data_IF_056829708722
#
_entry.id   IF_056829708722
#
_cell.length_a   1.000
_cell.length_b   1.000
_cell.length_c   1.000
_cell.angle_alpha   90.00
_cell.angle_beta   90.00
_cell.angle_gamma   90.00
#
_symmetry.space_group_name_H-M   'P 1'
#
loop_
_entity.id
_entity.type
_entity.pdbx_description
1 polymer ?
#
# COMPACT_ATOMS: atom_id res chain seq x y z
N UNK A 1 -4.85 -12.00 16.67
CA UNK A 1 -3.91 -12.01 15.89
C UNK A 1 -2.60 -11.50 16.35
N UNK A 2 -1.64 -11.77 16.01
CA UNK A 2 0.19 -11.44 16.63
C UNK A 2 0.05 -10.66 15.52
N UNK A 3 1.04 -9.25 15.84
CA UNK A 3 1.94 -8.42 15.05
C UNK A 3 2.66 -9.05 13.78
N UNK A 4 3.15 -10.25 13.72
CA UNK A 4 3.62 -11.18 12.66
C UNK A 4 2.64 -11.59 11.89
N UNK A 5 1.64 -12.05 12.05
CA UNK A 5 -0.27 -12.45 11.10
C UNK A 5 -0.29 -11.46 10.43
N UNK A 6 -0.60 -9.58 11.35
CA UNK A 6 -0.84 -8.75 10.73
C UNK A 6 -0.27 -8.21 9.70
N UNK A 7 1.42 -8.50 9.84
CA UNK A 7 2.26 -7.79 8.90
C UNK A 7 2.23 -9.18 7.55
N UNK A 8 2.28 -10.05 7.74
CA UNK A 8 1.84 -11.12 6.83
C UNK A 8 0.63 -10.54 5.52
N UNK A 9 -0.56 -10.47 6.79
CA UNK A 9 -1.77 -9.98 6.01
C UNK A 9 -1.77 -9.00 5.06
N UNK A 10 -0.73 -7.92 5.32
CA UNK A 10 -0.22 -6.47 4.95
C UNK A 10 0.33 -6.43 3.58
N UNK A 11 1.52 -7.35 3.94
CA UNK A 11 2.61 -7.85 2.35
C UNK A 11 1.38 -8.73 1.26
N UNK A 12 1.10 -9.03 1.44
CA UNK A 12 0.12 -9.97 0.93
C UNK A 12 -1.10 -9.21 0.36
N UNK A 13 -1.87 -8.55 1.34
CA UNK A 13 -2.38 -7.64 0.52
C UNK A 13 -1.66 -6.23 -0.56
N UNK A 14 -0.65 -5.85 0.04
CA UNK A 14 -0.36 -5.37 -1.07
C UNK A 14 0.51 -5.80 -2.18
N UNK A 15 1.18 -6.86 -2.57
CA UNK A 15 1.62 -7.82 -3.02
C UNK A 15 -0.22 -8.20 -4.32
N UNK A 16 -0.72 -8.18 -3.66
CA UNK A 16 -2.07 -8.78 -5.07
C UNK A 16 -2.44 -7.73 -5.58
N UNK A 17 -2.33 -6.22 -4.14
CA UNK A 17 -2.94 -5.10 -5.74
C UNK A 17 -2.06 -4.48 -6.66
N UNK A 18 -0.27 -4.55 -6.38
CA UNK A 18 0.25 -4.26 -7.49
C UNK A 18 0.69 -5.45 -8.31
N UNK A 19 -0.07 -6.65 -8.35
CA UNK A 19 -0.14 -7.46 -9.15
C UNK A 19 -1.49 -7.24 -9.95
N UNK A 20 -2.59 -6.78 -9.49
CA UNK A 20 -3.56 -6.24 -10.09
C UNK A 20 -3.67 -4.84 -11.26
N UNK A 21 -3.07 -4.26 -10.41
CA UNK A 21 -2.10 -2.88 -11.22
C UNK A 21 -1.67 -3.06 -12.69
N UNK A 22 -0.70 -4.57 -12.58
CA UNK A 22 -0.09 -4.85 -12.87
C UNK A 22 -0.35 -5.45 -14.48
N UNK A 23 -1.54 -6.24 -13.95
CA UNK A 23 -2.66 -6.94 -14.99
C UNK A 23 -3.06 -5.91 -16.11
N UNK A 24 -3.90 -4.46 -15.50
CA UNK A 24 -3.99 -3.71 -15.82
C UNK A 24 -2.98 -2.65 -16.73
N UNK A 25 -2.13 -3.64 -17.31
CA UNK A 25 -1.25 -2.81 -17.84
C UNK A 25 -0.59 -1.31 -17.30
N UNK A 26 -0.94 -1.34 -15.88
CA UNK A 26 -0.94 0.01 -15.28
C UNK A 26 0.64 -0.43 -14.19
N UNK A 27 1.02 0.89 -13.98
CA UNK A 27 1.85 0.84 -12.39
C UNK A 27 2.08 1.81 -11.48
N UNK A 28 1.81 1.42 -10.41
CA UNK A 28 1.57 2.23 -9.19
C UNK A 28 2.74 3.25 -9.26
N UNK A 29 2.73 4.33 -8.96
CA UNK A 29 4.14 5.47 -8.51
C UNK A 29 5.45 4.86 -7.92
N UNK A 30 6.67 5.30 -8.01
CA UNK A 30 7.80 4.78 -6.46
C UNK A 30 7.03 5.65 -5.27
N UNK A 31 7.20 6.68 -5.36
CA UNK A 31 6.47 7.37 -4.10
C UNK A 31 5.44 6.50 -3.58
N UNK A 32 3.66 6.23 -4.07
CA UNK A 32 3.22 5.13 -3.96
C UNK A 32 3.52 3.43 -3.28
N UNK A 33 4.07 3.34 -4.33
CA UNK A 33 5.03 2.04 -3.69
C UNK A 33 5.91 2.06 -2.21
N UNK A 34 6.37 3.33 -2.23
CA UNK A 34 7.28 3.40 -0.75
C UNK A 34 6.09 3.39 0.58
N UNK A 35 4.88 4.27 0.25
CA UNK A 35 4.24 4.15 1.13
C UNK A 35 3.35 2.61 1.38
N UNK A 36 3.10 1.55 0.35
CA UNK A 36 2.65 0.57 0.51
C UNK A 36 4.10 0.10 1.47
N UNK A 37 4.90 -0.23 1.08
CA UNK A 37 6.37 -0.77 1.72
C UNK A 37 6.05 -0.30 3.05
N UNK A 38 5.74 1.05 3.58
CA UNK A 38 5.66 0.93 5.28
C UNK A 38 4.30 0.62 5.58
N UNK A 39 3.62 0.63 5.14
CA UNK A 39 2.29 0.23 5.69
C UNK A 39 2.36 -1.65 5.41
N UNK A 40 3.14 -2.16 4.59
CA UNK A 40 3.33 -3.43 5.14
C UNK A 40 4.40 -3.71 5.98
N UNK A 41 5.01 -3.16 6.53
CA UNK A 41 5.94 -3.23 7.48
C UNK A 41 5.40 -2.45 8.70
N UNK A 42 4.07 -2.35 8.44
CA UNK A 42 3.22 -1.95 9.91
C UNK A 42 3.73 0.02 10.40
N UNK A 43 4.71 0.46 9.97
CA UNK A 43 5.45 1.81 9.71
C UNK A 43 3.99 2.83 9.80
N UNK A 44 3.19 3.20 8.56
CA UNK A 44 1.95 3.61 8.78
C UNK A 44 0.47 2.88 8.69
N UNK A 45 -0.24 3.22 9.15
CA UNK A 45 -1.62 2.59 8.95
C UNK A 45 -2.19 2.46 7.55
N UNK A 46 -3.50 2.42 6.95
CA UNK A 46 -4.11 2.23 5.99
C UNK A 46 -4.79 3.44 6.13
N UNK A 47 -5.11 3.85 7.15
CA UNK A 47 -5.69 5.43 6.55
C UNK A 47 -4.43 6.81 6.47
N UNK A 48 -3.80 6.41 7.14
CA UNK A 48 -2.17 7.49 6.80
C UNK A 48 -1.74 6.83 5.31
N UNK A 49 -1.91 5.79 4.79
CA UNK A 49 -1.70 5.37 3.23
C UNK A 49 -2.28 5.95 2.26
N UNK A 50 -3.87 6.33 2.78
CA UNK A 50 -4.89 6.53 1.77
C UNK A 50 -4.66 7.82 1.74
N UNK A 51 -4.68 8.50 2.87
CA UNK A 51 -4.27 9.99 3.06
C UNK A 51 -3.21 10.38 2.05
N UNK A 52 -1.91 10.10 2.36
CA UNK A 52 -0.67 10.14 1.84
C UNK A 52 -1.18 10.00 0.34
N UNK A 53 -1.94 9.07 -0.45
CA UNK A 53 -1.96 8.95 -2.02
C UNK A 53 -3.25 10.05 -2.29
N UNK A 54 -3.99 10.33 -1.41
CA UNK A 54 -4.79 10.94 -2.03
C UNK A 54 -4.54 12.63 -2.10
N UNK A 55 -3.75 12.87 -1.05
CA UNK A 55 -3.13 14.56 -1.09
C UNK A 55 -2.08 14.35 -2.30
N UNK A 56 -1.27 13.48 -2.60
CA UNK A 56 -0.57 13.06 -3.68
C UNK A 56 -1.04 13.41 -4.88
N UNK A 57 -2.41 13.23 -5.23
CA UNK A 57 -2.80 13.28 -6.61
C UNK A 57 -3.95 14.69 -6.05
N UNK A 58 -4.40 15.14 -5.28
CA UNK A 58 -5.36 16.18 -4.83
C UNK A 58 -6.68 15.57 -5.14
N UNK A 59 -6.81 14.17 -4.74
CA UNK A 59 -8.09 13.86 -4.39
C UNK A 59 -8.94 13.93 -3.02
N UNK A 60 -9.88 14.38 -3.17
CA UNK A 60 -10.59 15.68 -1.85
C UNK A 60 -11.45 14.03 -2.11
#
# INVERSE_FOLDING_TARGET
>A
MTELQKAQRRVKTVRAIRRSTELEGSRSTNATRADQVAYARGTITAAELRDRVRRRYNVQ
#
